data_IF_300466045421
#
_entry.id   IF_300466045421
#
_cell.length_a   1.000
_cell.length_b   1.000
_cell.length_c   1.000
_cell.angle_alpha   90.00
_cell.angle_beta   90.00
_cell.angle_gamma   90.00
#
_symmetry.space_group_name_H-M   'P 1'
#
loop_
_entity.id
_entity.type
_entity.pdbx_description
1 polymer ?
#
# COMPACT_ATOMS: atom_id res chain seq x y z
N UNK A 1 -13.68 -0.59 -7.44
CA UNK A 1 -13.48 -1.80 -8.73
C UNK A 1 -12.27 -1.37 -9.40
N UNK A 2 -11.17 -1.68 -8.35
CA UNK A 2 -9.68 -1.50 -8.53
C UNK A 2 -9.17 -1.55 -10.14
N UNK A 3 -9.55 -1.09 -10.73
CA UNK A 3 -8.65 -1.86 -12.52
C UNK A 3 -7.46 -1.88 -11.76
N UNK A 4 -6.74 -2.93 -12.36
CA UNK A 4 -5.34 -3.13 -12.41
C UNK A 4 -4.65 -1.53 -12.69
N UNK A 5 -3.29 -1.06 -11.60
CA UNK A 5 -2.85 -0.03 -12.11
C UNK A 5 -2.62 -0.08 -13.18
N UNK A 6 -1.76 -1.05 -13.80
CA UNK A 6 -0.90 -1.38 -15.12
C UNK A 6 -1.98 -1.86 -15.91
N UNK A 7 -1.56 -1.00 -17.05
CA UNK A 7 -2.08 -1.69 -18.88
C UNK A 7 -1.18 -1.62 -19.62
N UNK A 8 -0.61 -2.22 -20.04
CA UNK A 8 0.14 -2.59 -21.46
C UNK A 8 -0.45 -2.76 -22.36
N UNK A 9 -0.31 -1.56 -23.27
CA UNK A 9 -0.99 -1.71 -24.69
C UNK A 9 0.23 -0.92 -25.66
N UNK A 10 0.96 -1.72 -26.06
CA UNK A 10 2.89 -1.43 -26.89
C UNK A 10 3.80 -1.30 -25.87
N UNK A 11 4.70 0.09 -26.48
CA UNK A 11 5.46 -0.15 -25.76
C UNK A 11 5.53 1.70 -24.54
N UNK A 12 4.36 1.73 -23.60
CA UNK A 12 4.31 1.96 -22.20
C UNK A 12 3.62 1.27 -21.43
N UNK A 13 4.14 1.79 -20.27
CA UNK A 13 3.43 1.35 -18.88
C UNK A 13 2.78 2.56 -18.00
N UNK A 14 1.17 2.47 -18.15
CA UNK A 14 0.67 3.53 -17.24
C UNK A 14 0.32 2.49 -15.91
N UNK A 15 0.73 3.52 -14.67
CA UNK A 15 0.47 3.26 -13.56
C UNK A 15 -0.70 4.40 -12.79
N UNK A 16 -1.61 4.09 -12.14
CA UNK A 16 -2.68 4.85 -11.47
C UNK A 16 -2.92 4.61 -10.18
N UNK A 17 -2.66 5.71 -8.94
CA UNK A 17 -2.68 5.81 -8.15
C UNK A 17 -3.72 6.88 -7.72
N UNK A 18 -4.59 6.51 -6.64
CA UNK A 18 -5.70 7.29 -6.08
C UNK A 18 -4.96 7.85 -4.74
N UNK A 19 -5.72 9.39 -4.43
CA UNK A 19 -5.83 10.02 -3.87
C UNK A 19 -6.81 10.37 -2.91
N UNK A 20 -7.56 9.90 -2.06
CA UNK A 20 -8.25 9.84 -1.55
C UNK A 20 -8.77 10.45 -0.32
N UNK A 21 -9.55 11.94 -0.19
CA UNK A 21 -9.31 12.91 0.63
C UNK A 21 -10.75 12.73 1.58
N UNK A 22 -11.47 11.58 1.33
CA UNK A 22 -12.47 11.39 2.08
C UNK A 22 -12.80 10.06 2.31
N UNK A 23 -14.07 9.42 2.93
CA UNK A 23 -14.72 8.14 3.16
C UNK A 23 -14.79 7.28 1.96
N UNK A 24 -15.06 7.80 0.97
CA UNK A 24 -15.66 7.52 -0.41
C UNK A 24 -15.67 8.59 -1.59
N UNK A 25 -15.94 8.19 -2.95
CA UNK A 25 -16.10 9.52 -3.93
C UNK A 25 -17.13 10.40 -3.58
N UNK A 26 -16.63 11.58 -3.57
CA UNK A 26 -17.79 12.66 -3.38
C UNK A 26 -18.73 12.86 -1.58
N UNK A 27 -17.33 12.43 -0.55
CA UNK A 27 -17.85 12.23 0.83
C UNK A 27 -18.47 14.00 1.19
N UNK A 28 -19.86 14.27 1.18
CA UNK A 28 -19.94 15.46 1.60
C UNK A 28 -19.48 16.20 3.12
N UNK A 29 -19.20 15.79 3.61
CA UNK A 29 -18.45 15.70 4.94
C UNK A 29 -16.59 15.61 5.13
N UNK A 30 -16.22 14.90 4.48
CA UNK A 30 -14.66 14.97 4.39
C UNK A 30 -14.36 14.65 2.91
N UNK A 31 -13.83 16.33 2.63
CA UNK A 31 -13.25 16.85 1.16
C UNK A 31 -12.24 17.47 1.62
N UNK A 32 -11.45 17.72 0.40
CA UNK A 32 -10.31 18.51 0.49
C UNK A 32 -11.08 19.89 0.14
N UNK A 33 -10.92 21.40 0.88
CA UNK A 33 -11.36 22.37 0.88
C UNK A 33 -9.89 23.21 0.52
N UNK A 34 -9.90 23.41 -1.10
CA UNK A 34 -8.67 24.13 -1.40
C UNK A 34 -8.80 25.50 -0.69
N UNK A 35 -10.03 26.03 -0.35
CA UNK A 35 -10.03 27.52 0.19
C UNK A 35 -9.61 27.76 1.72
N UNK A 36 -9.16 26.49 2.17
CA UNK A 36 -8.81 26.57 3.31
C UNK A 36 -6.92 26.80 3.37
N UNK A 37 -6.86 26.76 2.65
CA UNK A 37 -5.44 26.91 2.47
C UNK A 37 -4.98 27.88 1.59
N UNK A 38 -3.82 28.30 2.15
CA UNK A 38 -2.95 29.39 1.38
C UNK A 38 -2.10 29.49 0.41
N UNK A 39 -1.52 28.48 0.12
CA UNK A 39 -0.82 27.61 -1.25
C UNK A 39 -0.78 26.39 -1.12
N UNK A 40 -1.61 25.70 -1.35
CA UNK A 40 -2.26 23.94 -1.62
C UNK A 40 -1.46 23.77 -2.94
N UNK A 41 -0.23 22.83 -2.50
CA UNK A 41 0.43 21.89 -3.84
C UNK A 41 0.56 20.51 -3.77
N UNK A 42 0.76 19.95 -4.79
CA UNK A 42 0.74 18.94 -4.79
C UNK A 42 2.44 18.36 -5.37
N UNK A 43 3.21 18.18 -4.73
CA UNK A 43 4.62 17.89 -4.91
C UNK A 43 4.29 15.82 -5.09
N UNK A 44 4.96 16.01 -6.40
CA UNK A 44 5.41 14.11 -7.03
C UNK A 44 7.11 14.31 -7.18
N UNK A 45 7.48 13.18 -6.90
CA UNK A 45 8.65 13.10 -6.92
C UNK A 45 8.61 11.59 -8.02
N UNK A 46 9.80 11.55 -8.86
CA UNK A 46 9.77 10.06 -9.47
C UNK A 46 11.14 9.46 -9.53
N UNK A 47 11.66 8.24 -9.35
CA UNK A 47 12.84 7.95 -9.70
C UNK A 47 13.06 7.03 -10.80
N UNK A 48 13.21 7.91 -11.96
CA UNK A 48 13.70 6.70 -13.06
C UNK A 48 14.37 5.90 -13.05
N UNK A 49 15.97 6.15 -12.50
CA UNK A 49 16.68 4.91 -12.18
C UNK A 49 16.32 3.75 -11.37
N UNK A 50 15.56 4.02 -10.20
CA UNK A 50 15.18 2.75 -9.72
C UNK A 50 13.80 2.37 -10.54
N UNK A 51 12.69 2.93 -11.08
CA UNK A 51 11.71 2.60 -11.94
C UNK A 51 12.60 1.56 -13.21
N UNK A 52 13.84 1.36 -13.61
CA UNK A 52 14.66 0.84 -14.33
C UNK A 52 13.99 1.05 -15.57
N UNK A 53 13.22 2.05 -16.34
CA UNK A 53 12.32 2.38 -17.07
C UNK A 53 13.76 3.37 -18.32
N UNK A 54 13.95 2.10 -19.15
CA UNK A 54 14.38 1.96 -21.06
C UNK A 54 13.46 3.35 -21.82
N UNK A 55 12.60 4.39 -20.95
CA UNK A 55 11.47 4.84 -21.44
C UNK A 55 11.85 6.51 -21.87
N UNK A 56 11.95 6.24 -23.25
CA UNK A 56 12.43 7.98 -23.89
C UNK A 56 11.78 9.23 -23.35
N UNK A 57 10.38 8.77 -23.01
CA UNK A 57 9.59 10.03 -22.75
C UNK A 57 8.90 9.39 -21.29
N UNK A 58 8.82 9.98 -20.24
CA UNK A 58 7.86 10.43 -19.13
C UNK A 58 6.98 11.07 -19.15
N UNK A 59 5.56 10.54 -18.63
CA UNK A 59 4.25 11.65 -18.95
C UNK A 59 3.62 11.27 -17.26
N UNK A 60 2.95 12.59 -16.75
CA UNK A 60 2.29 12.37 -15.17
C UNK A 60 1.06 13.49 -15.44
N UNK A 61 -0.25 12.80 -15.30
CA UNK A 61 -1.08 13.54 -15.53
C UNK A 61 -2.18 13.54 -14.19
N UNK A 62 -2.22 14.46 -13.71
CA UNK A 62 -3.41 14.49 -12.20
C UNK A 62 -4.90 15.11 -12.67
N UNK A 63 -5.48 13.84 -12.17
CA UNK A 63 -7.04 13.89 -12.65
C UNK A 63 -7.69 14.40 -11.32
N UNK A 64 -8.58 15.20 -10.81
CA UNK A 64 -9.54 15.54 -9.90
C UNK A 64 -10.78 15.16 -9.70
N UNK A 65 -11.62 14.74 -9.01
CA UNK A 65 -13.10 14.38 -8.93
C UNK A 65 -13.45 15.55 -7.73
N UNK A 66 -14.22 16.72 -8.46
CA UNK A 66 -14.42 17.91 -7.90
C UNK A 66 -16.34 17.67 -8.11
N UNK A 67 -16.57 18.83 -6.56
CA UNK A 67 -18.13 18.69 -6.84
C UNK A 67 -18.51 19.78 -7.82
N UNK A 68 -19.34 19.27 -8.83
CA UNK A 68 -20.24 20.68 -9.63
C UNK A 68 -21.26 20.91 -8.65
N UNK A 69 -21.70 22.25 -8.95
CA UNK A 69 -22.83 23.07 -8.22
C UNK A 69 -23.44 22.85 -7.13
N UNK A 70 -22.93 21.61 -6.43
CA UNK A 70 -23.40 20.81 -4.99
C UNK A 70 -22.60 22.03 -4.13
N UNK A 71 -22.93 23.42 -3.16
CA UNK A 71 -22.33 23.49 -2.16
C UNK A 71 -22.08 22.69 -1.31
N UNK A 72 -20.90 22.15 -0.98
CA UNK A 72 -20.46 21.20 0.21
C UNK A 72 -19.85 22.25 1.40
N UNK A 73 -19.88 21.95 3.12
CA UNK A 73 -18.92 22.56 3.52
C UNK A 73 -17.97 21.57 4.42
N UNK A 74 -17.22 20.96 3.95
CA UNK A 74 -16.75 20.22 4.81
C UNK A 74 -16.15 20.42 5.85
N UNK A 75 -16.17 19.60 7.23
CA UNK A 75 -15.72 19.72 8.35
C UNK A 75 -14.13 19.27 8.37
N UNK A 76 -13.49 18.03 7.58
CA UNK A 76 -11.95 18.36 7.00
C UNK A 76 -11.71 17.35 6.01
N UNK A 77 -10.77 16.36 5.85
CA UNK A 77 -10.61 15.25 4.94
C UNK A 77 -9.36 14.46 5.66
N UNK A 78 -9.58 13.50 5.00
CA UNK A 78 -8.58 12.34 5.42
C UNK A 78 -7.08 12.32 4.79
N UNK A 79 -6.00 12.44 5.89
CA UNK A 79 -4.52 12.80 5.34
C UNK A 79 -3.84 11.51 5.95
N UNK A 80 -3.42 11.23 4.76
CA UNK A 80 -2.19 10.05 4.94
C UNK A 80 -1.06 10.78 4.82
N UNK A 81 -0.37 10.42 5.95
CA UNK A 81 1.32 10.81 5.90
C UNK A 81 2.07 9.74 6.31
N UNK A 82 3.50 9.36 6.00
CA UNK A 82 4.43 9.20 6.89
C UNK A 82 5.14 9.48 7.16
N UNK A 83 4.73 8.57 9.11
CA UNK A 83 5.07 9.69 10.68
C UNK A 83 6.29 9.93 10.66
N UNK A 84 7.05 8.14 11.07
CA UNK A 84 8.27 7.76 10.95
C UNK A 84 8.68 6.71 10.18
N UNK A 85 10.19 6.54 9.70
CA UNK A 85 11.03 5.93 9.30
C UNK A 85 12.21 5.48 9.83
N UNK A 86 12.70 4.21 9.90
CA UNK A 86 13.77 3.91 10.02
C UNK A 86 14.32 2.36 9.71
N UNK A 87 15.43 2.62 9.53
CA UNK A 87 15.90 1.03 9.76
C UNK A 87 16.62 0.48 10.76
N UNK A 88 16.24 -0.78 11.67
CA UNK A 88 16.63 -1.23 12.71
C UNK A 88 17.83 -1.70 12.70
N UNK A 89 18.55 -1.28 13.64
CA UNK A 89 20.23 -1.48 13.47
C UNK A 89 20.44 -2.79 14.60
N UNK A 90 19.42 -3.22 15.59
CA UNK A 90 19.36 -4.33 16.08
C UNK A 90 18.93 -5.34 15.89
N UNK A 91 19.20 -7.01 16.22
CA UNK A 91 17.83 -7.76 16.06
C UNK A 91 17.33 -7.54 17.62
N UNK A 92 15.52 -8.18 17.63
CA UNK A 92 14.97 -8.11 19.04
C UNK A 92 15.07 -6.65 19.67
N UNK A 93 15.17 -5.72 19.34
CA UNK A 93 15.11 -4.22 19.46
C UNK A 93 13.63 -3.37 19.34
N UNK A 94 13.19 -2.72 20.37
CA UNK A 94 11.90 -2.14 20.35
C UNK A 94 12.25 -0.64 19.94
N UNK A 95 11.46 -0.30 18.91
CA UNK A 95 11.49 0.82 18.57
C UNK A 95 10.73 1.89 18.67
N UNK A 96 10.78 3.24 20.09
CA UNK A 96 9.45 3.91 20.44
C UNK A 96 9.40 4.84 19.70
N UNK A 97 7.96 4.96 19.17
CA UNK A 97 7.83 6.39 18.59
C UNK A 97 6.91 7.17 18.87
N UNK A 98 7.22 8.39 19.45
CA UNK A 98 5.76 9.38 19.32
C UNK A 98 5.10 9.74 18.78
N UNK A 99 3.57 9.66 19.12
CA UNK A 99 2.70 10.03 17.80
C UNK A 99 1.89 11.63 18.22
N UNK A 100 1.85 12.01 17.02
CA UNK A 100 1.19 13.13 17.43
C UNK A 100 -0.59 13.37 17.66
N UNK A 101 -0.67 14.20 18.17
CA UNK A 101 -2.02 14.65 19.38
C UNK A 101 -2.79 15.73 18.35
N UNK A 102 -2.66 15.95 17.15
CA UNK A 102 -3.25 17.21 16.60
C UNK A 102 -4.41 17.23 16.28
N UNK A 103 -4.74 15.68 15.41
CA UNK A 103 -5.96 14.76 14.66
C UNK A 103 -6.51 13.39 15.16
N UNK A 104 -7.75 12.89 15.39
CA UNK A 104 -8.14 12.35 15.12
C UNK A 104 -7.19 11.05 14.07
N UNK A 105 -7.07 9.77 14.73
CA UNK A 105 -6.23 8.63 13.98
C UNK A 105 -7.47 7.89 13.81
N UNK A 106 -7.76 7.95 12.51
CA UNK A 106 -8.49 6.61 11.77
C UNK A 106 -8.11 5.46 11.69
N UNK A 107 -6.65 5.38 11.00
CA UNK A 107 -6.40 3.85 10.69
C UNK A 107 -4.32 4.04 10.99
N UNK A 108 -3.78 3.08 11.15
CA UNK A 108 -2.62 3.06 11.12
C UNK A 108 -2.23 2.10 10.55
N UNK A 109 -1.02 2.18 9.84
CA UNK A 109 0.02 1.22 9.06
C UNK A 109 1.03 1.30 9.46
N UNK A 110 1.72 -0.22 9.61
CA UNK A 110 2.70 -0.50 10.22
C UNK A 110 3.37 -0.92 8.71
N UNK A 111 4.70 -0.71 7.91
CA UNK A 111 5.32 -1.21 7.12
C UNK A 111 6.06 -1.86 7.35
N UNK A 112 6.90 -3.46 7.44
CA UNK A 112 7.74 -3.91 7.65
C UNK A 112 8.32 -4.92 6.16
N UNK A 113 9.32 -3.30 5.41
CA UNK A 113 9.55 -3.71 3.94
C UNK A 113 10.99 -4.27 4.62
N UNK A 114 11.32 -5.22 3.65
CA UNK A 114 12.61 -6.17 3.60
C UNK A 114 12.28 -7.21 2.33
N UNK A 115 12.95 -6.93 1.12
CA UNK A 115 12.94 -8.05 -0.48
C UNK A 115 12.56 -8.96 0.19
N UNK A 116 12.16 -9.79 -0.16
CA UNK A 116 11.87 -10.94 -0.39
C UNK A 116 11.73 -11.60 0.87
N UNK A 117 10.61 -11.17 1.90
CA UNK A 117 10.49 -11.13 2.84
C UNK A 117 9.23 -11.10 3.57
N UNK A 118 8.64 -11.58 4.26
CA UNK A 118 7.07 -11.15 4.63
C UNK A 118 7.02 -10.22 5.60
N UNK A 119 6.39 -9.21 5.60
CA UNK A 119 6.20 -7.90 6.76
C UNK A 119 6.50 -8.42 8.37
N UNK A 120 5.45 -9.48 8.94
CA UNK A 120 5.53 -9.80 9.67
C UNK A 120 7.00 -10.68 10.37
N UNK A 121 7.98 -10.88 9.17
CA UNK A 121 9.29 -11.49 9.66
C UNK A 121 10.05 -9.99 9.72
N UNK A 122 9.62 -9.20 9.62
CA UNK A 122 10.27 -7.91 9.74
C UNK A 122 10.31 -7.27 10.94
N UNK A 123 9.11 -7.23 11.28
CA UNK A 123 8.10 -6.50 12.81
C UNK A 123 7.46 -7.61 13.03
N UNK A 124 7.29 -8.13 14.29
CA UNK A 124 6.70 -8.99 15.17
C UNK A 124 5.45 -8.71 16.04
N UNK A 125 6.31 -7.44 16.47
CA UNK A 125 5.17 -7.12 17.72
C UNK A 125 4.71 -5.01 17.20
N UNK A 126 3.55 -4.66 18.00
CA UNK A 126 3.42 -3.42 18.14
C UNK A 126 2.48 -3.27 19.00
N UNK A 127 2.44 -2.51 19.85
CA UNK A 127 2.09 -1.67 21.11
C UNK A 127 1.87 -0.35 21.16
N UNK A 128 0.55 0.13 21.53
CA UNK A 128 0.39 1.43 21.41
C UNK A 128 -0.43 1.56 23.19
N UNK A 129 0.48 2.60 23.33
CA UNK A 129 0.14 3.10 25.08
C UNK A 129 -0.35 4.88 24.80
N UNK A 130 -1.28 5.06 25.60
CA UNK A 130 -1.51 6.76 26.30
C UNK A 130 -0.71 6.94 27.58
N UNK A 131 -0.38 7.92 27.75
CA UNK A 131 -0.11 8.86 28.78
C UNK A 131 1.13 8.32 29.61
N UNK A 132 1.83 7.57 29.19
CA UNK A 132 2.98 6.44 29.93
C UNK A 132 2.24 5.46 30.48
N UNK A 133 1.94 4.49 28.96
CA UNK A 133 1.40 3.08 30.04
C UNK A 133 -0.10 3.16 30.79
N UNK A 134 -0.58 4.25 30.68
CA UNK A 134 -2.05 4.15 31.86
C UNK A 134 -3.26 3.84 30.79
N UNK A 135 -3.17 3.91 29.79
CA UNK A 135 -3.78 2.69 29.08
C UNK A 135 -3.20 2.29 28.02
N UNK A 136 -3.35 0.83 27.80
CA UNK A 136 -3.01 0.24 26.60
C UNK A 136 -4.23 0.21 25.22
N UNK A 137 -4.00 0.54 24.37
CA UNK A 137 -5.12 0.72 23.19
C UNK A 137 -4.97 -0.68 22.54
N UNK A 138 -3.42 -1.04 22.24
CA UNK A 138 -3.58 -2.65 21.88
C UNK A 138 -1.98 -2.80 22.31
N UNK A 139 -1.91 -4.22 22.19
CA UNK A 139 -0.46 -5.05 22.16
C UNK A 139 -1.00 -6.26 21.79
N UNK A 140 -0.10 -6.45 20.30
CA UNK A 140 -0.56 -7.26 19.19
C UNK A 140 0.70 -7.71 18.92
N UNK A 141 0.86 -9.27 18.81
CA UNK A 141 1.67 -10.08 17.92
C UNK A 141 0.96 -10.01 16.37
N UNK A 142 1.90 -9.06 15.74
CA UNK A 142 1.60 -9.28 14.22
C UNK A 142 1.53 -9.89 13.44
N UNK A 143 2.38 -10.91 13.38
CA UNK A 143 1.81 -12.54 12.56
C UNK A 143 0.69 -13.20 13.23
N UNK A 144 -0.32 -13.30 14.21
CA UNK A 144 -1.56 -13.47 15.18
C UNK A 144 -2.60 -12.90 14.93
N UNK A 145 -2.11 -11.25 14.89
CA UNK A 145 -3.09 -10.04 14.10
C UNK A 145 -3.31 -10.50 12.77
N UNK A 146 -2.37 -10.48 11.87
CA UNK A 146 -2.82 -11.05 10.66
C UNK A 146 -3.54 -11.99 10.35
N UNK A 147 -3.27 -12.62 11.07
CA UNK A 147 -3.93 -14.25 10.75
C UNK A 147 -5.73 -14.07 11.00
N UNK A 148 -5.79 -13.77 12.19
CA UNK A 148 -7.13 -12.95 12.38
C UNK A 148 -7.70 -12.09 11.26
N UNK A 149 -7.08 -11.26 10.85
CA UNK A 149 -7.86 -10.08 10.25
C UNK A 149 -8.14 -10.83 8.80
N UNK A 150 -7.16 -11.90 8.14
CA UNK A 150 -7.10 -12.37 7.21
C UNK A 150 -9.03 -12.78 6.84
N UNK A 151 -9.62 -13.42 8.30
CA UNK A 151 -11.38 -13.32 7.79
C UNK A 151 -11.95 -12.10 7.62
N UNK A 152 -10.98 -10.96 7.32
CA UNK A 152 -11.64 -9.66 7.82
C UNK A 152 -11.40 -9.03 6.46
N UNK A 153 -10.47 -8.98 6.04
CA UNK A 153 -10.07 -8.37 5.03
C UNK A 153 -10.21 -8.88 3.74
N UNK A 154 -10.43 -8.38 2.90
CA UNK A 154 -10.32 -8.42 1.42
C UNK A 154 -9.38 -8.89 0.73
N UNK A 155 -9.16 -10.71 0.02
CA UNK A 155 -7.80 -10.15 -0.53
C UNK A 155 -7.53 -9.03 -1.70
N UNK A 156 -6.37 -8.86 -1.74
CA UNK A 156 -5.83 -7.87 -2.86
C UNK A 156 -5.73 -8.47 -4.37
N UNK A 157 -6.62 -8.55 -5.38
CA UNK A 157 -6.35 -9.35 -6.60
C UNK A 157 -5.44 -8.15 -7.40
N UNK A 158 -4.01 -8.27 -8.25
CA UNK A 158 -3.78 -7.73 -8.70
C UNK A 158 -3.41 -8.75 -10.43
N UNK A 159 -4.24 -8.02 -11.27
CA UNK A 159 -3.96 -8.40 -13.05
C UNK A 159 -2.59 -7.49 -13.05
N UNK A 160 -1.35 -8.54 -13.74
CA UNK A 160 -0.34 -8.20 -15.05
C UNK A 160 -0.39 -8.70 -16.05
N UNK A 161 0.15 -7.85 -17.24
CA UNK A 161 0.27 -8.57 -18.27
C UNK A 161 1.46 -7.78 -19.21
N UNK A 162 2.43 -8.21 -19.72
CA UNK A 162 3.12 -7.76 -20.05
C UNK A 162 3.93 -8.33 -21.67
N UNK A 163 5.17 -8.05 -21.79
CA UNK A 163 6.07 -8.78 -22.77
C UNK A 163 7.33 -8.99 -22.59
N UNK A 164 7.36 -10.60 -21.85
CA UNK A 164 8.71 -11.02 -21.50
C UNK A 164 9.27 -11.19 -22.68
N UNK A 165 10.95 -10.59 -22.33
CA UNK A 165 12.03 -10.64 -22.91
C UNK A 165 13.04 -11.69 -22.59
N UNK A 166 13.46 -12.55 -24.01
CA UNK A 166 13.94 -14.00 -24.01
C UNK A 166 15.03 -13.79 -22.53
N UNK A 167 14.59 -14.17 -21.94
CA UNK A 167 15.87 -14.45 -20.49
C UNK A 167 16.62 -15.78 -19.50
N UNK A 168 17.55 -16.37 -19.63
CA UNK A 168 18.22 -17.49 -19.57
C UNK A 168 17.98 -17.48 -17.90
N UNK A 169 17.76 -16.06 -17.32
CA UNK A 169 18.04 -15.98 -15.58
C UNK A 169 17.19 -15.48 -14.83
N UNK A 170 15.49 -15.53 -15.89
CA UNK A 170 14.55 -14.93 -14.48
C UNK A 170 14.41 -13.34 -14.98
N UNK A 171 13.43 -13.37 -14.51
CA UNK A 171 13.13 -11.43 -14.41
C UNK A 171 12.22 -11.50 -13.30
N UNK A 172 12.80 -10.14 -12.12
CA UNK A 172 12.01 -10.01 -10.46
C UNK A 172 11.01 -8.96 -10.78
N UNK A 173 9.58 -9.43 -10.14
CA UNK A 173 8.67 -8.88 -10.46
C UNK A 173 8.40 -8.72 -9.30
N UNK A 174 7.57 -7.13 -8.91
CA UNK A 174 6.90 -6.65 -7.69
C UNK A 174 5.39 -6.61 -7.55
N UNK A 175 4.90 -7.21 -7.16
CA UNK A 175 3.25 -7.30 -6.85
C UNK A 175 3.03 -6.38 -5.34
N UNK A 176 1.81 -5.90 -5.26
CA UNK A 176 1.17 -5.25 -4.15
C UNK A 176 0.94 -5.84 -3.52
N UNK A 177 -0.18 -7.34 -3.37
CA UNK A 177 0.42 -8.32 -2.50
C UNK A 177 1.82 -8.60 -2.26
N UNK A 178 1.46 -8.82 -0.20
CA UNK A 178 3.04 -9.22 -0.20
C UNK A 178 3.18 -10.42 0.75
N UNK A 179 2.20 -11.07 1.17
CA UNK A 179 1.39 -12.09 1.65
C UNK A 179 0.75 -12.92 1.51
N UNK A 180 0.76 -14.18 1.32
CA UNK A 180 -0.16 -15.72 1.37
C UNK A 180 -0.29 -15.19 -0.28
N UNK A 181 0.58 -15.13 -1.07
CA UNK A 181 0.44 -14.75 -2.63
C UNK A 181 0.10 -16.06 -3.24
N UNK A 182 -1.09 -15.91 -3.84
CA UNK A 182 -0.94 -16.97 -5.11
C UNK A 182 -1.37 -16.84 -6.34
N UNK A 183 -0.67 -16.87 -7.40
CA UNK A 183 -0.82 -16.84 -8.93
C UNK A 183 -1.22 -17.98 -9.42
N UNK A 184 -1.72 -17.73 -10.32
CA UNK A 184 -2.01 -19.05 -11.63
C UNK A 184 -0.48 -18.59 -12.44
N UNK A 185 0.11 -19.60 -13.07
CA UNK A 185 0.93 -19.52 -13.91
C UNK A 185 0.22 -18.82 -15.39
N UNK A 186 0.94 -17.45 -15.42
CA UNK A 186 0.36 -17.32 -16.92
C UNK A 186 1.25 -18.38 -18.06
N UNK A 187 0.06 -18.48 -18.97
CA UNK A 187 0.48 -18.90 -20.28
C UNK A 187 1.11 -17.69 -21.34
N UNK A 188 2.05 -18.36 -21.89
CA UNK A 188 2.50 -16.95 -23.41
C UNK A 188 1.38 -17.40 -23.78
N UNK A 189 0.86 -16.10 -24.33
CA UNK A 189 -0.10 -15.93 -25.43
C UNK A 189 -0.39 -16.78 -27.10
N UNK A 190 1.77 -17.04 -27.12
CA UNK A 190 1.92 -16.76 -28.54
C UNK A 190 3.57 -17.96 -28.29
N UNK A 191 3.46 -18.82 -27.19
CA UNK A 191 4.50 -19.95 -26.75
C UNK A 191 4.20 -20.94 -26.31
N UNK A 192 4.75 -22.29 -26.48
CA UNK A 192 4.33 -23.57 -26.45
C UNK A 192 4.89 -23.96 -24.89
N UNK A 193 5.91 -22.67 -24.79
CA UNK A 193 7.21 -22.63 -23.73
C UNK A 193 5.67 -22.67 -22.48
N UNK A 194 6.35 -23.64 -21.41
CA UNK A 194 6.12 -22.95 -19.77
C UNK A 194 6.66 -21.50 -18.99
N UNK A 195 5.91 -20.85 -18.89
CA UNK A 195 6.61 -19.89 -18.09
C UNK A 195 6.67 -20.92 -16.58
N UNK A 196 7.80 -20.80 -15.78
CA UNK A 196 8.00 -21.13 -14.21
C UNK A 196 8.19 -19.73 -13.52
N UNK A 197 7.54 -20.09 -12.15
CA UNK A 197 8.17 -18.82 -10.89
C UNK A 197 9.33 -19.58 -10.06
N UNK A 198 9.45 -18.79 -9.58
CA UNK A 198 10.26 -19.63 -8.22
C UNK A 198 9.44 -19.69 -7.15
N UNK A 199 9.98 -20.87 -5.84
CA UNK A 199 9.18 -20.82 -5.15
C UNK A 199 8.73 -20.01 -3.87
N UNK A 200 9.38 -18.78 -4.06
CA UNK A 200 9.22 -17.72 -3.00
C UNK A 200 8.71 -16.75 -3.41
N UNK A 201 7.00 -16.56 -3.86
CA UNK A 201 6.36 -15.15 -3.71
C UNK A 201 6.27 -14.41 -2.53
N UNK A 202 7.52 -14.20 -1.25
CA UNK A 202 7.28 -13.83 -0.31
C UNK A 202 8.01 -11.94 -0.60
N UNK A 203 7.37 -11.69 0.38
CA UNK A 203 7.27 -9.95 0.38
C UNK A 203 6.65 -9.28 -1.24
N UNK A 204 6.20 -9.68 -1.99
CA UNK A 204 5.53 -9.11 -3.16
C UNK A 204 6.82 -9.70 -4.21
N UNK A 205 7.35 -10.48 -4.38
CA UNK A 205 8.84 -10.20 -4.98
C UNK A 205 8.45 -11.74 -5.55
N UNK A 206 8.66 -12.35 -7.11
CA UNK A 206 8.29 -13.38 -7.86
C UNK A 206 9.23 -13.00 -8.88
N UNK A 207 9.95 -14.21 -8.96
CA UNK A 207 10.93 -14.32 -10.38
C UNK A 207 10.24 -15.34 -11.29
N UNK A 208 10.22 -14.81 -12.45
CA UNK A 208 9.55 -15.26 -13.46
C UNK A 208 10.52 -16.00 -15.07
N UNK A 209 10.68 -17.00 -14.99
CA UNK A 209 11.64 -17.33 -16.01
C UNK A 209 10.68 -18.06 -17.46
N UNK A 210 11.48 -17.61 -18.68
CA UNK A 210 10.73 -18.09 -19.97
C UNK A 210 12.02 -18.23 -20.88
N UNK A 211 11.90 -19.24 -21.60
CA UNK A 211 12.83 -19.39 -22.83
C UNK A 211 12.52 -18.43 -24.32
N UNK A 212 11.87 -18.38 -24.16
CA UNK A 212 11.38 -17.36 -25.74
C UNK A 212 10.36 -16.48 -25.07
N UNK A 213 10.40 -14.74 -26.11
CA UNK A 213 9.96 -13.87 -25.86
C UNK A 213 8.26 -13.97 -26.25
N UNK A 214 7.43 -13.50 -25.41
CA UNK A 214 6.11 -13.76 -25.53
C UNK A 214 5.34 -12.79 -24.80
N UNK A 215 4.45 -12.29 -24.98
CA UNK A 215 3.15 -11.87 -23.98
C UNK A 215 3.10 -12.75 -23.28
N UNK A 216 2.94 -12.48 -22.07
CA UNK A 216 2.60 -12.80 -20.73
C UNK A 216 1.37 -12.55 -19.97
N UNK A 217 0.49 -12.54 -19.15
CA UNK A 217 -0.01 -12.00 -17.88
C UNK A 217 -0.88 -12.85 -17.43
N UNK A 218 -1.03 -12.65 -15.93
CA UNK A 218 -1.32 -13.75 -14.91
C UNK A 218 -2.54 -12.45 -13.90
N UNK A 219 -2.80 -13.42 -12.68
CA UNK A 219 -3.54 -12.65 -11.70
C UNK A 219 -2.84 -13.31 -10.23
N UNK A 220 -2.03 -11.99 -9.44
CA UNK A 220 -1.31 -12.50 -8.30
C UNK A 220 -2.34 -12.04 -7.20
N UNK A 221 -3.09 -12.42 -6.29
CA UNK A 221 -4.01 -12.89 -4.88
C UNK A 221 -3.35 -12.78 -3.86
N UNK A 222 -3.09 -11.87 -3.01
CA UNK A 222 -3.02 -12.22 -1.40
C UNK A 222 -2.96 -10.91 -0.47
N UNK A 223 -2.62 -10.64 0.37
CA UNK A 223 -2.62 -10.02 1.82
C UNK A 223 -1.54 -9.00 1.79
N UNK A 224 -2.14 -8.13 2.65
CA UNK A 224 -0.54 -6.68 2.88
C UNK A 224 -0.21 -6.33 2.05
N UNK A 225 -0.80 -5.36 1.57
CA UNK A 225 -0.43 -4.23 0.20
C UNK A 225 0.86 -3.31 0.52
N UNK A 226 1.71 -3.96 -0.23
CA UNK A 226 3.01 -3.32 0.28
C UNK A 226 3.83 -3.05 1.47
N UNK A 227 3.75 -4.30 1.85
CA UNK A 227 4.34 -4.96 3.44
C UNK A 227 3.39 -3.90 4.22
N UNK A 228 2.21 -3.41 4.06
CA UNK A 228 1.80 -2.80 5.03
C UNK A 228 0.32 -3.61 5.43
N UNK A 229 1.16 -3.62 7.33
CA UNK A 229 0.05 -4.05 8.11
C UNK A 229 -1.11 -2.71 8.51
N UNK A 230 -2.26 -2.88 8.25
CA UNK A 230 -3.58 -2.10 8.78
C UNK A 230 -4.06 -2.18 10.09
N UNK A 231 -3.84 -1.60 11.08
CA UNK A 231 -4.75 -1.38 11.91
C UNK A 231 -6.42 -0.43 12.25
N UNK A 232 -7.13 -0.76 12.07
CA UNK A 232 -8.31 0.45 11.77
C UNK A 232 -8.57 0.91 13.10
N UNK A 233 -9.14 2.15 13.65
CA UNK A 233 -9.38 2.52 14.33
C UNK A 233 -11.12 2.97 14.69
N UNK A 234 -11.80 2.39 15.39
CA UNK A 234 -13.59 2.63 14.71
C UNK A 234 -13.45 1.80 13.57
N UNK A 235 -14.59 2.49 13.54
CA UNK A 235 -15.72 2.14 12.08
C UNK A 235 -15.44 3.24 10.74
N UNK A 236 -14.70 2.90 9.83
CA UNK A 236 -14.50 3.58 8.64
C UNK A 236 -15.13 4.55 8.48
N UNK A 237 -16.48 4.17 8.61
CA UNK A 237 -17.78 5.19 7.98
C UNK A 237 -18.53 5.90 9.51
N UNK A 238 -17.65 5.93 10.71
CA UNK A 238 -17.84 6.87 11.71
C UNK A 238 -17.15 7.91 12.67
N UNK A 239 -17.24 8.77 11.87
CA UNK A 239 -15.85 9.98 12.56
C UNK A 239 -15.93 9.98 13.81
N UNK A 240 -16.61 9.62 14.27
CA UNK A 240 -16.61 9.94 15.86
C UNK A 240 -16.61 8.31 16.81
N UNK A 241 -16.20 7.35 16.17
CA UNK A 241 -15.60 6.49 16.48
C UNK A 241 -13.91 6.20 16.93
N UNK A 242 -13.55 7.01 15.91
CA UNK A 242 -11.86 7.09 15.56
C UNK A 242 -11.20 6.87 17.39
N UNK A 243 -9.77 6.96 16.51
CA UNK A 243 -9.07 6.76 17.86
C UNK A 243 -8.57 8.46 18.08
N UNK A 244 -9.56 9.26 19.25
CA UNK A 244 -9.22 10.52 19.81
C UNK A 244 -7.84 10.58 20.44
N UNK A 245 -7.35 11.80 19.80
CA UNK A 245 -5.76 11.96 20.49
C UNK A 245 -5.75 13.23 20.87
N UNK A 246 -6.37 13.68 20.63
CA UNK A 246 -6.52 15.23 20.67
C UNK A 246 -6.42 15.70 22.32
N UNK A 247 -6.94 14.90 23.32
CA UNK A 247 -7.36 15.12 24.45
C UNK A 247 -6.29 14.33 25.54
N UNK A 248 -4.85 13.59 24.24
CA UNK A 248 -3.90 12.78 25.26
C UNK A 248 -2.67 13.66 25.72
N UNK A 249 -2.18 12.98 26.55
CA UNK A 249 -0.59 13.86 27.15
C UNK A 249 0.28 13.40 26.34
N UNK A 250 -0.03 12.09 26.03
CA UNK A 250 0.95 11.91 25.39
C UNK A 250 0.79 10.14 24.87
N UNK A 251 1.27 10.11 23.16
CA UNK A 251 0.51 8.62 22.65
C UNK A 251 1.17 8.03 22.07
N UNK A 252 2.07 6.84 22.44
CA UNK A 252 3.68 5.91 21.82
C UNK A 252 3.61 4.89 21.20
N UNK A 253 3.63 4.41 20.14
CA UNK A 253 4.19 3.03 19.40
C UNK A 253 5.04 2.48 19.96
#
# INVERSE_FOLDING_TARGET
>A
TLNSPYSNAGNYVLGTFPIDFGRYLYDPELALDPKKFRNLQLKITHDEVAFMATTGINYCEVLASVFDEKVITPVGFLMSKEHYAYTPTANDAFQYIDLPTDYPIRQMLIRGFLSGKDPTTVVDEARLSEDNDKRVVFDLNLLRYRKRMQGVWTPIVEFWEEYLRTSGSGTDHYFTPTSEMTTPTALPRKSDEPCKTDDTMRGGLMTIHHNEGGFAGGMVIGFLPNHCIQIPFGMAGEIDSWYDVTRKGSVKL
#
